data_IF_432257171534
#
_entry.id   IF_432257171534
#
_cell.length_a   1.000
_cell.length_b   1.000
_cell.length_c   1.000
_cell.angle_alpha   90.00
_cell.angle_beta   90.00
_cell.angle_gamma   90.00
#
_symmetry.space_group_name_H-M   'P 1'
#
loop_
_entity.id
_entity.type
_entity.pdbx_description
1 polymer ?
#
# COMPACT_ATOMS: atom_id res chain seq x y z
N UNK A 1 0.19 -2.01 -4.77
CA UNK A 1 0.23 -3.35 -5.04
C UNK A 1 0.91 -3.66 -6.15
N UNK A 2 1.55 -2.73 -7.26
CA UNK A 2 2.77 -3.10 -8.08
C UNK A 2 4.07 -3.41 -7.71
N UNK A 3 4.37 -2.67 -6.67
CA UNK A 3 5.32 -2.91 -5.66
C UNK A 3 5.59 -4.64 -5.31
N UNK A 4 4.27 -4.97 -4.15
CA UNK A 4 4.30 -5.87 -3.94
C UNK A 4 4.83 -7.51 -5.06
N UNK A 5 4.51 -6.81 -5.90
CA UNK A 5 4.52 -7.84 -7.57
C UNK A 5 6.23 -7.47 -7.93
N UNK A 6 6.98 -6.38 -7.72
CA UNK A 6 8.14 -6.29 -8.17
C UNK A 6 8.39 -5.92 -9.41
N UNK A 7 7.26 -5.30 -9.89
CA UNK A 7 7.34 -4.38 -10.98
C UNK A 7 7.86 -2.63 -10.98
N UNK A 8 8.03 -2.13 -9.23
CA UNK A 8 8.63 -0.99 -8.54
C UNK A 8 8.90 -1.50 -7.52
N UNK A 9 10.41 -1.11 -7.66
CA UNK A 9 11.45 -1.07 -6.82
C UNK A 9 11.38 -0.86 -5.06
N UNK A 10 10.87 0.34 -5.07
CA UNK A 10 10.54 1.27 -3.90
C UNK A 10 8.76 1.30 -3.82
N UNK A 11 8.64 1.49 -2.46
CA UNK A 11 7.57 1.82 -1.96
C UNK A 11 7.40 3.46 -0.97
N UNK A 12 7.44 4.36 -2.05
CA UNK A 12 7.69 5.35 -1.84
C UNK A 12 6.86 5.98 -0.67
N UNK A 13 7.12 7.08 0.16
CA UNK A 13 6.03 7.57 0.96
C UNK A 13 4.99 7.86 0.52
N UNK A 14 3.90 7.85 1.28
CA UNK A 14 2.41 8.03 1.12
C UNK A 14 2.04 9.82 1.31
N UNK A 15 2.36 10.67 0.67
CA UNK A 15 2.34 11.95 0.53
C UNK A 15 2.43 12.30 -0.66
N UNK A 16 1.42 11.28 -1.73
CA UNK A 16 1.49 11.29 -3.39
C UNK A 16 0.85 10.65 -3.46
N UNK A 17 -0.09 11.12 -4.43
CA UNK A 17 -1.09 10.08 -5.14
C UNK A 17 -0.24 9.16 -5.97
N UNK A 18 -0.56 7.53 -6.22
CA UNK A 18 0.53 7.05 -7.14
C UNK A 18 0.73 7.31 -8.84
N UNK A 19 1.14 6.76 -9.14
CA UNK A 19 1.55 7.42 -10.61
C UNK A 19 0.78 6.66 -11.52
N UNK A 20 -0.99 6.59 -11.74
CA UNK A 20 -1.22 6.13 -12.67
C UNK A 20 -1.27 5.64 -13.94
N UNK A 21 -0.57 6.62 -14.62
CA UNK A 21 0.05 6.65 -16.06
C UNK A 21 0.73 5.67 -16.38
N UNK A 22 1.62 5.62 -15.16
CA UNK A 22 2.72 4.49 -15.37
C UNK A 22 2.15 3.03 -14.67
N UNK A 23 1.14 2.65 -13.92
CA UNK A 23 0.60 1.55 -13.66
C UNK A 23 -0.43 0.98 -14.68
N UNK A 24 -0.54 1.86 -15.36
CA UNK A 24 -1.87 1.80 -16.68
C UNK A 24 -0.49 0.92 -18.19
N UNK A 25 0.21 2.00 -18.09
CA UNK A 25 1.09 1.36 -18.89
C UNK A 25 1.81 0.22 -18.97
N UNK A 26 2.08 -0.15 -17.72
CA UNK A 26 2.72 -1.23 -17.24
C UNK A 26 1.91 -2.27 -17.57
N UNK A 27 0.56 -2.41 -17.18
CA UNK A 27 -0.20 -3.49 -16.90
C UNK A 27 -0.49 -3.74 -18.48
N UNK A 28 -0.92 -2.61 -19.40
CA UNK A 28 -0.99 -2.81 -20.80
C UNK A 28 0.70 -3.31 -21.79
N UNK A 29 1.44 -2.95 -21.56
CA UNK A 29 2.58 -3.32 -22.30
C UNK A 29 3.29 -4.90 -21.75
N UNK A 30 2.70 -5.25 -20.21
CA UNK A 30 3.09 -6.48 -20.28
C UNK A 30 1.77 -7.70 -21.03
N UNK A 31 0.28 -7.26 -20.84
CA UNK A 31 -0.82 -7.63 -20.99
C UNK A 31 -0.95 -8.52 -20.00
N UNK A 32 -2.35 -9.38 -19.73
CA UNK A 32 -2.48 -9.97 -18.57
C UNK A 32 -1.45 -11.06 -18.58
N UNK A 33 -1.51 -12.58 -19.80
CA UNK A 33 0.15 -13.46 -19.66
C UNK A 33 0.70 -13.11 -19.23
N UNK A 34 1.89 -11.94 -20.15
CA UNK A 34 3.06 -11.25 -19.51
C UNK A 34 3.49 -10.75 -18.16
N UNK A 35 2.32 -10.18 -17.44
CA UNK A 35 1.82 -9.80 -16.03
C UNK A 35 1.68 -10.30 -15.04
N UNK A 36 1.41 -12.02 -14.98
CA UNK A 36 1.42 -12.88 -14.38
C UNK A 36 2.60 -13.80 -14.69
N UNK A 37 2.84 -13.69 -15.59
CA UNK A 37 4.72 -14.45 -15.54
C UNK A 37 5.62 -13.89 -15.25
N UNK A 38 5.33 -12.62 -15.21
CA UNK A 38 6.76 -11.04 -14.43
C UNK A 38 6.52 -11.52 -12.75
N UNK A 39 5.04 -11.28 -12.31
CA UNK A 39 4.77 -11.23 -11.37
C UNK A 39 5.96 -11.92 -10.43
N UNK A 40 6.48 -11.47 -9.20
CA UNK A 40 6.89 -12.37 -8.12
C UNK A 40 6.85 -11.68 -7.02
N UNK A 41 5.96 -12.09 -6.31
CA UNK A 41 5.69 -11.78 -4.84
C UNK A 41 7.16 -11.18 -4.18
N UNK A 42 7.39 -9.93 -3.38
CA UNK A 42 8.17 -9.63 -2.42
C UNK A 42 8.23 -10.68 -1.29
N UNK A 43 9.72 -10.71 -0.80
CA UNK A 43 9.51 -11.52 0.82
C UNK A 43 8.69 -10.96 1.47
N UNK A 44 8.38 -11.72 2.89
CA UNK A 44 7.03 -12.15 3.72
C UNK A 44 7.87 -10.50 4.81
N UNK A 45 9.29 -10.85 4.94
CA UNK A 45 9.57 -9.59 5.66
C UNK A 45 9.73 -8.10 5.27
N UNK A 46 9.73 -8.01 3.80
CA UNK A 46 9.49 -6.60 3.01
C UNK A 46 8.19 -6.54 3.08
N UNK A 47 7.05 -7.31 3.19
CA UNK A 47 5.92 -7.12 3.38
C UNK A 47 5.25 -6.85 4.53
N UNK A 48 5.97 -7.80 5.67
CA UNK A 48 5.67 -6.87 7.10
C UNK A 48 6.33 -6.06 7.21
N UNK A 49 7.55 -5.65 7.39
CA UNK A 49 7.98 -4.12 7.24
C UNK A 49 7.51 -2.91 6.94
N UNK A 50 6.70 -3.13 5.60
CA UNK A 50 5.54 -2.28 4.88
C UNK A 50 4.56 -2.14 5.70
N UNK A 51 3.74 -3.23 6.01
CA UNK A 51 2.84 -2.96 6.81
C UNK A 51 2.66 -2.24 8.65
N UNK A 52 3.41 -2.67 8.97
CA UNK A 52 4.15 -2.05 10.15
C UNK A 52 4.42 -0.50 9.78
N UNK A 53 5.38 -0.07 9.23
CA UNK A 53 5.79 1.07 8.68
C UNK A 53 3.72 2.09 8.29
N UNK A 54 3.57 1.15 7.32
CA UNK A 54 2.26 2.11 6.68
C UNK A 54 0.74 2.31 8.19
N UNK A 55 0.75 1.45 9.08
CA UNK A 55 0.38 1.17 10.23
C UNK A 55 1.37 2.65 10.91
N UNK A 56 2.27 2.60 11.53
CA UNK A 56 2.76 3.90 11.92
C UNK A 56 1.77 5.20 11.61
N UNK A 57 2.08 5.37 10.02
CA UNK A 57 1.67 6.31 9.52
C UNK A 57 0.20 6.87 9.61
N UNK A 58 -0.40 5.16 9.09
CA UNK A 58 -1.89 5.71 9.50
C UNK A 58 -2.38 6.05 10.78
N UNK A 59 -2.08 5.26 12.02
CA UNK A 59 -1.77 6.00 13.20
C UNK A 59 -1.91 7.49 13.40
N UNK A 60 -0.27 7.52 13.64
CA UNK A 60 -0.14 9.37 13.48
C UNK A 60 -1.04 10.05 12.82
N UNK A 61 -1.40 9.73 11.77
CA UNK A 61 -2.63 10.40 10.49
C UNK A 61 -3.78 10.40 11.76
N UNK A 62 -4.61 9.77 12.25
CA UNK A 62 -5.45 9.70 12.83
C UNK A 62 -5.30 10.46 13.85
N UNK A 63 -4.41 10.10 14.63
CA UNK A 63 -4.28 11.05 16.32
C UNK A 63 -4.29 12.37 15.91
N UNK A 64 -3.49 12.86 14.53
CA UNK A 64 -3.33 14.19 14.24
C UNK A 64 -5.12 14.49 14.32
N UNK A 65 -5.80 13.97 12.72
CA UNK A 65 -6.93 13.85 12.75
C UNK A 65 -8.11 14.19 13.97
N UNK A 66 -7.57 13.46 14.95
CA UNK A 66 -8.50 13.33 16.55
C UNK A 66 -8.16 14.69 17.54
N UNK A 67 -6.97 15.44 16.95
CA UNK A 67 -6.43 16.18 17.83
C UNK A 67 -6.54 17.63 17.23
N UNK A 68 -7.24 17.48 16.19
CA UNK A 68 -7.45 18.94 15.17
C UNK A 68 -6.25 19.24 14.52
N UNK A 69 -5.39 18.32 14.58
CA UNK A 69 -4.04 18.90 13.94
C UNK A 69 -3.72 18.10 12.60
N UNK A 70 -3.25 19.38 11.54
CA UNK A 70 -2.70 19.09 10.44
C UNK A 70 -2.15 17.56 10.34
N UNK A 71 -2.31 16.56 9.32
CA UNK A 71 -1.35 15.59 9.02
C UNK A 71 -0.30 15.56 8.84
N UNK A 72 1.02 14.75 10.04
CA UNK A 72 2.02 14.67 10.06
C UNK A 72 2.97 15.25 9.22
N UNK A 73 3.99 15.42 8.57
CA UNK A 73 4.74 15.87 7.31
C UNK A 73 4.02 15.94 5.77
N UNK A 74 2.79 16.17 5.62
CA UNK A 74 2.25 16.25 4.27
C UNK A 74 1.77 14.71 4.34
N UNK A 75 1.55 13.77 4.56
CA UNK A 75 0.92 12.77 4.73
C UNK A 75 -0.30 12.78 3.91
N UNK A 76 -0.84 11.61 3.03
CA UNK A 76 -2.18 11.51 1.94
C UNK A 76 -2.90 10.70 2.77
N UNK A 77 -4.22 11.03 3.68
CA UNK A 77 -5.08 10.12 4.21
C UNK A 77 -5.48 8.97 3.37
N UNK A 78 -5.74 9.64 2.06
CA UNK A 78 -6.13 8.35 0.96
C UNK A 78 -5.26 7.52 0.81
N UNK A 79 -4.08 7.98 0.60
CA UNK A 79 -3.15 6.96 0.23
C UNK A 79 -3.02 6.26 0.99
N UNK A 80 -2.81 6.95 2.74
CA UNK A 80 -2.71 6.08 3.62
C UNK A 80 -3.73 4.80 3.53
N UNK A 81 -4.67 5.08 3.58
CA UNK A 81 -6.28 3.74 3.98
C UNK A 81 -6.06 3.10 2.72
N UNK A 82 -5.75 3.31 1.63
CA UNK A 82 -5.60 2.24 0.31
C UNK A 82 -4.31 1.66 0.29
N UNK A 83 -3.25 2.10 1.07
CA UNK A 83 -2.34 0.71 1.21
C UNK A 83 -2.24 0.14 2.40
N UNK A 84 -2.72 0.98 3.84
CA UNK A 84 -3.03 -0.32 4.99
C UNK A 84 -3.94 -1.44 4.64
N UNK A 85 -4.91 -1.14 3.98
CA UNK A 85 -5.92 -2.00 3.69
C UNK A 85 -5.38 -3.05 2.57
N UNK A 86 -4.43 -2.49 1.89
CA UNK A 86 -3.61 -3.38 0.91
C UNK A 86 -2.45 -4.52 1.53
N UNK A 87 -1.94 -3.83 2.07
CA UNK A 87 -0.95 -4.29 3.44
C UNK A 87 -1.05 -5.47 3.78
N UNK A 88 -2.40 -4.97 4.68
CA UNK A 88 -2.79 -6.16 5.92
C UNK A 88 -3.54 -6.99 5.09
N UNK A 89 -3.94 -7.15 3.69
CA UNK A 89 -4.45 -8.35 2.96
C UNK A 89 -3.36 -9.05 2.85
N UNK A 90 -2.18 -7.82 2.06
CA UNK A 90 -1.01 -9.03 1.91
C UNK A 90 -0.43 -10.00 2.79
N UNK A 91 -0.58 -9.06 4.10
CA UNK A 91 0.26 -9.90 4.76
C UNK A 91 -0.31 -11.34 5.40
N UNK A 92 -2.18 -11.09 5.31
CA UNK A 92 -3.13 -11.90 6.17
C UNK A 92 -3.42 -11.72 7.29
N UNK A 93 -3.61 -10.21 7.45
CA UNK A 93 -4.09 -10.23 8.31
C UNK A 93 -5.32 -10.95 9.23
N UNK A 94 -5.58 -11.16 9.75
CA UNK A 94 -6.86 -11.83 10.42
C UNK A 94 -7.43 -12.46 9.47
N UNK A 95 -6.74 -13.20 8.62
CA UNK A 95 -6.91 -14.11 7.04
C UNK A 95 -8.22 -13.74 6.81
N UNK A 96 -8.93 -12.31 6.68
CA UNK A 96 -9.95 -11.27 6.08
C UNK A 96 -9.55 -11.70 4.37
N UNK A 97 -10.69 -11.69 3.65
CA UNK A 97 -10.54 -11.63 2.50
C UNK A 97 -10.78 -10.00 1.56
N UNK A 98 -10.16 -10.40 0.49
CA UNK A 98 -10.16 -8.96 0.48
C UNK A 98 -11.09 -7.34 0.91
N UNK A 99 -12.29 -7.55 0.64
CA UNK A 99 -13.31 -6.57 0.59
C UNK A 99 -13.76 -6.69 2.14
N UNK A 100 -13.07 -7.67 3.26
CA UNK A 100 -13.28 -7.56 4.52
C UNK A 100 -12.79 -6.61 5.13
N UNK A 101 -11.11 -6.45 4.39
CA UNK A 101 -9.88 -6.16 5.35
C UNK A 101 -10.20 -4.58 6.30
N UNK A 102 -10.12 -4.67 7.20
CA UNK A 102 -10.01 -3.52 8.01
C UNK A 102 -8.77 -2.82 8.59
N UNK A 103 -8.80 -1.73 8.88
CA UNK A 103 -7.79 -0.89 9.04
C UNK A 103 -7.47 -0.20 10.41
N UNK A 104 -7.65 -1.01 11.31
CA UNK A 104 -8.28 -0.41 12.75
C UNK A 104 -6.39 0.15 13.29
N UNK A 105 -6.66 1.47 13.74
CA UNK A 105 -5.62 2.02 14.08
C UNK A 105 -5.83 2.88 15.47
#
# INVERSE_FOLDING_TARGET
>A
MLWALGFIDSLERPDKLCDVKKAVLLLRDNGRQGFLQKSKLRPQNELLDAADLIYRYHWATEDARLNGSEAPSGLDPGALMERHHALNWLVGYLGQDWDDITTDT
#
